data_IF_481012265031
#
_entry.id   IF_481012265031
#
_cell.length_a   1.000
_cell.length_b   1.000
_cell.length_c   1.000
_cell.angle_alpha   90.00
_cell.angle_beta   90.00
_cell.angle_gamma   90.00
#
_symmetry.space_group_name_H-M   'P 1'
#
loop_
_entity.id
_entity.type
_entity.pdbx_description
1 polymer ?
#
# COMPACT_ATOMS: atom_id res chain seq x y z
N UNK A 1 -26.15 -23.24 -1.29
CA UNK A 1 -25.16 -24.00 -1.57
C UNK A 1 -23.84 -23.29 -1.61
N UNK A 2 -22.88 -23.69 -1.10
CA UNK A 2 -21.85 -23.19 -1.00
C UNK A 2 -21.37 -23.18 -2.44
N UNK A 3 -20.52 -22.13 -3.07
CA UNK A 3 -19.57 -22.01 -4.29
C UNK A 3 -17.88 -21.76 -4.09
N UNK A 4 -17.17 -21.80 -5.01
CA UNK A 4 -15.91 -21.74 -4.74
C UNK A 4 -15.60 -21.23 -6.11
N UNK A 5 -14.51 -19.78 -6.14
CA UNK A 5 -13.72 -18.99 -7.05
C UNK A 5 -12.52 -19.23 -6.59
N UNK A 6 -11.89 -19.99 -7.71
CA UNK A 6 -10.33 -19.85 -8.00
C UNK A 6 -9.90 -18.32 -7.88
N UNK A 7 -8.50 -17.61 -7.58
CA UNK A 7 -8.15 -16.71 -7.20
C UNK A 7 -6.61 -16.90 -8.09
N UNK A 8 -6.62 -16.44 -9.39
CA UNK A 8 -5.70 -16.44 -10.42
C UNK A 8 -4.07 -15.87 -10.00
N UNK A 9 -3.09 -16.03 -10.49
CA UNK A 9 -2.04 -15.12 -10.87
C UNK A 9 -1.85 -14.85 -12.00
N UNK A 10 -1.20 -13.67 -12.72
CA UNK A 10 -1.39 -13.49 -13.93
C UNK A 10 0.62 -14.09 -14.41
N UNK A 11 1.10 -14.25 -13.71
CA UNK A 11 2.52 -14.67 -13.99
C UNK A 11 2.23 -16.29 -13.54
N UNK A 12 2.81 -17.17 -14.07
CA UNK A 12 2.61 -18.94 -13.71
C UNK A 12 3.95 -19.03 -12.96
N UNK A 13 4.81 -18.15 -13.01
CA UNK A 13 6.39 -18.14 -12.20
C UNK A 13 6.48 -17.43 -10.85
N UNK A 14 4.69 -17.35 -10.63
CA UNK A 14 4.58 -16.64 -9.40
C UNK A 14 5.31 -17.99 -8.14
N UNK A 15 6.09 -17.55 -7.02
CA UNK A 15 6.34 -18.74 -6.23
C UNK A 15 4.98 -18.49 -5.21
N UNK A 16 5.19 -19.76 -5.09
CA UNK A 16 4.23 -20.33 -3.61
C UNK A 16 4.29 -18.83 -2.50
N UNK A 17 3.21 -18.94 -1.91
CA UNK A 17 2.66 -18.06 -0.89
C UNK A 17 3.62 -18.05 -0.22
N UNK A 18 3.50 -19.14 0.42
CA UNK A 18 4.40 -19.83 1.61
C UNK A 18 5.68 -20.09 2.09
N UNK A 19 6.40 -19.73 0.64
CA UNK A 19 7.77 -20.03 0.67
C UNK A 19 8.08 -21.54 0.74
N UNK A 20 9.30 -22.16 0.74
CA UNK A 20 9.43 -23.59 1.25
C UNK A 20 9.42 -23.53 2.30
N UNK A 21 8.99 -25.20 3.20
CA UNK A 21 9.09 -25.16 4.38
C UNK A 21 10.39 -25.08 4.72
N UNK A 22 10.42 -24.38 6.28
CA UNK A 22 11.70 -24.00 7.14
C UNK A 22 12.26 -25.17 7.86
N UNK A 23 11.94 -26.42 8.15
CA UNK A 23 12.17 -27.56 8.65
C UNK A 23 10.78 -28.44 8.10
N UNK A 24 11.36 -29.57 8.65
CA UNK A 24 10.27 -31.16 7.77
C UNK A 24 9.84 -30.73 9.10
N UNK A 25 8.16 -31.28 8.14
CA UNK A 25 6.73 -31.53 9.29
C UNK A 25 6.89 -33.04 9.16
N UNK A 26 6.48 -33.57 10.54
CA UNK A 26 6.82 -34.36 11.26
C UNK A 26 5.45 -35.56 10.67
N UNK A 27 4.82 -35.02 9.37
CA UNK A 27 3.72 -35.40 8.99
C UNK A 27 4.19 -35.54 7.40
N UNK A 28 4.57 -34.33 6.80
CA UNK A 28 4.35 -34.72 5.52
C UNK A 28 6.28 -34.18 5.01
N UNK A 29 6.68 -34.24 5.95
CA UNK A 29 8.71 -34.53 5.94
C UNK A 29 8.32 -33.05 5.24
N UNK A 30 9.63 -32.72 3.90
CA UNK A 30 9.55 -31.29 3.30
C UNK A 30 8.61 -31.01 2.06
N UNK A 31 7.05 -31.55 1.96
CA UNK A 31 6.14 -31.16 1.72
C UNK A 31 5.43 -30.01 1.54
N UNK A 32 5.84 -29.35 0.70
CA UNK A 32 4.88 -27.83 0.93
C UNK A 32 3.32 -28.20 0.50
N UNK A 33 2.71 -28.26 1.82
CA UNK A 33 1.21 -28.54 1.32
C UNK A 33 0.48 -27.51 1.22
N UNK A 34 1.15 -26.03 1.40
CA UNK A 34 0.61 -24.76 0.92
C UNK A 34 0.80 -24.48 -0.03
N UNK A 35 0.40 -24.60 -1.32
CA UNK A 35 0.52 -24.58 -2.99
C UNK A 35 0.19 -23.69 -3.42
N UNK A 36 -1.01 -22.91 -2.65
CA UNK A 36 -1.50 -21.56 -3.28
C UNK A 36 -0.50 -20.40 -4.04
N UNK A 37 -0.65 -20.10 -5.17
CA UNK A 37 0.72 -18.88 -5.25
C UNK A 37 -0.19 -17.27 -5.00
N UNK A 38 -1.62 -17.38 -5.34
CA UNK A 38 -2.51 -16.40 -4.71
C UNK A 38 -2.65 -15.90 -3.13
N UNK A 39 -2.59 -15.09 -2.56
CA UNK A 39 -2.61 -14.78 -1.21
C UNK A 39 -3.58 -13.90 -1.10
N UNK A 40 -5.10 -14.34 -0.65
CA UNK A 40 -6.02 -13.50 -0.44
C UNK A 40 -5.91 -12.79 0.61
N UNK A 41 -6.04 -11.35 0.56
CA UNK A 41 -6.84 -10.26 1.68
C UNK A 41 -7.49 -9.60 1.71
N UNK A 42 -8.07 -9.27 2.77
CA UNK A 42 -8.99 -8.08 2.75
C UNK A 42 -9.72 -7.71 1.46
N UNK A 43 -10.72 -8.41 1.91
CA UNK A 43 -12.42 -8.27 1.23
C UNK A 43 -13.11 -7.02 0.93
N UNK A 44 -13.08 -6.36 -0.31
CA UNK A 44 -14.01 -5.13 0.09
C UNK A 44 -15.03 -4.89 -1.12
N UNK A 45 -15.70 -4.89 -1.05
CA UNK A 45 -17.49 -4.50 -2.17
C UNK A 45 -16.73 -2.50 -2.81
N UNK A 46 -16.69 -2.53 -4.02
CA UNK A 46 -17.26 -1.19 -4.09
C UNK A 46 -18.29 -0.69 -4.91
N UNK A 47 -18.92 0.21 -5.15
CA UNK A 47 -20.18 1.05 -5.01
C UNK A 47 -20.67 0.13 -6.53
N UNK A 48 -20.61 -0.56 -7.32
CA UNK A 48 -20.90 -1.40 -8.28
C UNK A 48 -21.19 -3.04 -7.95
N UNK A 49 -20.65 -3.49 -6.89
CA UNK A 49 -20.61 -4.43 -6.00
C UNK A 49 -19.74 -5.59 -6.45
N UNK A 50 -18.48 -5.07 -6.78
CA UNK A 50 -17.46 -5.89 -7.53
C UNK A 50 -16.69 -6.45 -6.02
N UNK A 51 -15.95 -7.36 -6.25
CA UNK A 51 -14.94 -7.56 -5.20
C UNK A 51 -13.92 -7.45 -5.30
N UNK A 52 -13.43 -6.32 -4.43
CA UNK A 52 -11.82 -5.84 -4.39
C UNK A 52 -11.16 -6.72 -3.41
N UNK A 53 -9.93 -6.81 -3.57
CA UNK A 53 -9.10 -7.55 -2.44
C UNK A 53 -7.25 -7.17 -2.67
N UNK A 54 -6.29 -7.53 -1.88
CA UNK A 54 -5.35 -7.33 -2.00
C UNK A 54 -4.70 -9.19 -2.11
N UNK A 55 -3.83 -9.65 -3.57
CA UNK A 55 -3.43 -10.57 -3.67
C UNK A 55 -2.40 -10.61 -4.07
N UNK A 56 -1.39 -11.54 -4.43
CA UNK A 56 -0.40 -11.51 -5.54
C UNK A 56 -0.41 -11.77 -7.03
N UNK A 57 -0.47 -10.76 -7.62
CA UNK A 57 -0.62 -10.93 -9.12
C UNK A 57 0.36 -11.71 -10.11
N UNK A 58 1.84 -11.65 -9.57
CA UNK A 58 3.53 -11.55 -10.19
C UNK A 58 4.03 -12.14 -9.09
N UNK A 59 5.66 -12.48 -9.46
CA UNK A 59 6.98 -12.17 -8.89
C UNK A 59 7.30 -10.92 -8.33
N UNK A 60 7.76 -10.39 -7.64
CA UNK A 60 7.96 -9.69 -6.57
C UNK A 60 8.74 -8.13 -7.63
N UNK A 61 9.45 -8.37 -8.13
CA UNK A 61 10.86 -7.58 -8.78
C UNK A 61 9.68 -6.52 -9.52
N UNK A 62 9.64 -5.80 -9.46
CA UNK A 62 8.61 -4.68 -9.96
C UNK A 62 9.45 -4.17 -11.86
N UNK A 63 8.18 -3.71 -12.58
CA UNK A 63 8.51 -3.51 -13.81
C UNK A 63 9.18 -1.98 -13.64
N UNK A 64 9.70 -2.17 -15.06
CA UNK A 64 10.83 -0.90 -15.18
C UNK A 64 10.26 0.30 -14.95
N UNK A 65 8.86 1.06 -15.36
CA UNK A 65 8.02 1.88 -14.90
C UNK A 65 8.05 1.74 -13.26
N UNK A 66 7.77 1.49 -12.63
CA UNK A 66 8.30 1.52 -11.57
C UNK A 66 9.39 1.98 -10.56
N UNK A 67 10.48 2.05 -11.40
CA UNK A 67 11.94 1.92 -10.90
C UNK A 67 12.28 3.28 -11.08
N UNK A 68 13.95 3.12 -10.97
CA UNK A 68 14.49 4.82 -11.10
C UNK A 68 14.47 4.97 -12.74
N UNK A 69 14.43 6.27 -13.20
CA UNK A 69 14.62 6.65 -14.58
C UNK A 69 13.40 6.34 -15.53
N UNK A 70 12.05 6.09 -14.71
CA UNK A 70 10.55 6.11 -15.28
C UNK A 70 10.07 7.64 -15.49
N UNK A 71 9.20 7.66 -16.37
CA UNK A 71 8.78 9.16 -16.58
C UNK A 71 7.11 9.40 -15.51
N UNK A 72 7.06 7.88 -14.72
CA UNK A 72 5.72 7.83 -13.72
C UNK A 72 5.95 8.48 -12.69
N UNK A 73 5.17 9.60 -11.95
CA UNK A 73 5.20 10.85 -11.69
C UNK A 73 5.63 10.11 -9.89
N UNK A 74 5.33 8.87 -9.54
CA UNK A 74 5.78 8.62 -8.46
C UNK A 74 7.30 7.94 -8.31
N UNK A 75 7.64 7.77 -9.54
CA UNK A 75 8.81 6.98 -9.90
C UNK A 75 10.06 8.00 -9.65
N UNK A 76 9.76 8.93 -9.79
CA UNK A 76 10.42 10.42 -10.06
C UNK A 76 10.66 10.82 -8.53
N UNK A 77 9.95 10.35 -7.97
CA UNK A 77 10.13 10.66 -6.26
C UNK A 77 10.37 9.92 -5.85
N UNK A 78 9.93 8.66 -5.94
CA UNK A 78 10.39 7.55 -5.20
C UNK A 78 10.39 6.38 -5.62
N UNK A 79 11.21 5.93 -6.07
CA UNK A 79 10.83 4.47 -7.49
C UNK A 79 10.95 3.07 -6.01
N UNK A 80 10.23 2.33 -6.86
CA UNK A 80 9.98 1.01 -5.64
C UNK A 80 10.77 -0.04 -6.75
N UNK A 81 11.06 -1.21 -6.15
CA UNK A 81 12.59 -2.37 -7.16
C UNK A 81 11.40 -3.15 -7.01
N UNK A 82 10.57 -3.51 -5.41
CA UNK A 82 9.61 -4.63 -5.40
C UNK A 82 8.43 -4.42 -4.72
N UNK A 83 7.63 -5.29 -5.05
CA UNK A 83 6.09 -5.38 -4.35
C UNK A 83 5.47 -6.87 -4.31
N UNK A 84 4.88 -7.19 -3.21
CA UNK A 84 4.73 -8.56 -2.52
C UNK A 84 2.86 -8.33 -2.96
N UNK A 85 2.51 -8.05 -2.37
CA UNK A 85 0.80 -8.32 -2.61
C UNK A 85 0.29 -7.37 -3.59
N UNK A 86 -0.68 -7.41 -4.53
CA UNK A 86 -1.21 -6.06 -5.16
C UNK A 86 -2.59 -6.09 -5.12
N UNK A 87 -3.66 -5.51 -6.25
CA UNK A 87 -4.91 -5.72 -6.55
C UNK A 87 -5.54 -6.85 -7.01
N UNK A 88 -6.44 -7.07 -7.06
CA UNK A 88 -7.77 -7.88 -7.96
C UNK A 88 -8.77 -7.23 -7.46
N UNK A 89 -9.39 -7.63 -8.46
CA UNK A 89 -10.92 -7.20 -8.67
C UNK A 89 -11.19 -7.97 -9.29
N UNK A 90 -12.72 -8.95 -8.86
CA UNK A 90 -13.41 -10.05 -9.07
C UNK A 90 -14.96 -9.23 -9.26
N UNK A 91 -15.31 -9.48 -11.05
CA UNK A 91 -16.87 -8.79 -11.00
C UNK A 91 -17.49 -10.16 -11.47
N UNK A 92 -18.49 -10.48 -10.23
CA UNK A 92 -20.10 -11.25 -10.06
C UNK A 92 -20.71 -11.21 -11.49
N UNK A 93 -20.68 -10.17 -11.95
CA UNK A 93 -21.98 -10.38 -13.74
C UNK A 93 -21.21 -10.92 -14.45
N UNK A 94 -19.67 -10.91 -14.66
CA UNK A 94 -19.33 -11.84 -15.59
C UNK A 94 -18.10 -12.81 -15.42
N UNK A 95 -18.16 -13.14 -14.04
CA UNK A 95 -17.21 -14.30 -13.63
C UNK A 95 -15.82 -13.82 -13.54
N UNK A 96 -15.11 -12.75 -13.91
CA UNK A 96 -14.06 -12.43 -14.48
C UNK A 96 -13.34 -11.97 -13.22
N UNK A 97 -11.84 -12.08 -13.31
CA UNK A 97 -11.23 -11.05 -12.48
C UNK A 97 -10.17 -10.09 -13.22
N UNK A 98 -10.23 -9.34 -13.03
CA UNK A 98 -8.82 -8.22 -13.22
C UNK A 98 -7.63 -8.75 -12.00
N UNK A 99 -6.83 -8.70 -12.42
CA UNK A 99 -5.30 -8.37 -11.58
C UNK A 99 -4.66 -7.73 -12.18
N UNK A 100 -4.42 -6.59 -10.96
CA UNK A 100 -4.03 -5.29 -11.09
C UNK A 100 -2.12 -5.39 -10.36
N UNK A 101 -0.86 -5.47 -11.38
CA UNK A 101 0.59 -4.65 -10.92
C UNK A 101 0.69 -3.72 -10.10
N UNK A 102 0.23 -3.14 -9.40
CA UNK A 102 0.94 -2.45 -8.02
C UNK A 102 2.52 -1.93 -8.31
N UNK A 103 2.94 -1.25 -7.71
CA UNK A 103 4.30 -1.03 -7.61
C UNK A 103 4.59 -0.56 -6.46
N UNK A 104 3.64 -0.77 -5.67
CA UNK A 104 3.66 -0.71 -4.14
C UNK A 104 3.07 -1.91 -3.51
N UNK A 105 3.49 -2.36 -2.80
CA UNK A 105 2.83 -3.59 -1.75
C UNK A 105 1.39 -3.16 -0.99
N UNK A 106 0.74 -4.13 -1.26
CA UNK A 106 -1.07 -3.85 -0.18
C UNK A 106 -0.87 -4.92 0.84
N UNK A 107 -1.78 -4.32 2.02
CA UNK A 107 -2.24 -5.56 2.92
C UNK A 107 -3.73 -4.80 3.07
N UNK A 108 -4.08 -4.01 3.51
CA UNK A 108 -5.44 -4.26 3.44
C UNK A 108 -6.24 -2.43 2.70
N UNK A 109 -7.12 -2.49 2.79
CA UNK A 109 -7.92 -1.76 1.27
C UNK A 109 -8.99 -0.97 1.88
N UNK A 110 -8.86 0.53 0.95
CA UNK A 110 -10.77 1.22 1.88
C UNK A 110 -10.94 2.06 0.98
N UNK A 111 -11.92 2.46 0.30
CA UNK A 111 -12.27 2.89 -0.67
C UNK A 111 -12.74 4.76 -0.32
N UNK A 112 -12.22 5.36 -0.89
CA UNK A 112 -12.50 7.22 -0.81
C UNK A 112 -13.84 7.78 -1.39
N UNK A 113 -14.61 8.34 -0.54
CA UNK A 113 -15.74 8.56 -1.28
C UNK A 113 -15.81 10.14 -1.96
N UNK A 114 -14.41 9.91 -2.89
CA UNK A 114 -14.44 10.80 -3.97
C UNK A 114 -14.38 10.13 -5.25
N UNK A 115 -14.60 11.21 -6.36
CA UNK A 115 -15.14 11.41 -7.82
C UNK A 115 -14.25 10.19 -8.48
N UNK A 116 -13.76 9.80 -7.84
CA UNK A 116 -12.59 8.86 -8.89
C UNK A 116 -12.76 7.40 -7.77
N UNK A 117 -13.05 7.32 -7.27
CA UNK A 117 -13.51 6.25 -6.52
C UNK A 117 -12.20 5.56 -5.79
N UNK A 118 -11.28 6.29 -5.78
CA UNK A 118 -9.73 5.91 -5.00
C UNK A 118 -9.52 4.61 -4.28
N UNK A 119 -8.73 3.88 -4.41
CA UNK A 119 -8.68 2.86 -3.31
C UNK A 119 -7.24 3.08 -2.94
N UNK A 120 -7.20 3.57 -1.68
CA UNK A 120 -5.91 3.41 -0.83
C UNK A 120 -5.52 2.20 0.08
N UNK A 121 -4.35 2.02 -0.24
CA UNK A 121 -3.97 0.82 0.59
C UNK A 121 -2.74 0.55 1.63
N UNK A 122 -2.74 0.02 2.70
CA UNK A 122 -1.75 -0.14 3.59
C UNK A 122 -0.44 -1.27 2.65
N UNK A 123 0.39 -1.24 3.87
CA UNK A 123 1.34 -2.51 3.73
C UNK A 123 2.74 -1.97 2.58
N UNK A 124 2.26 -1.27 2.30
CA UNK A 124 3.21 -0.53 0.88
C UNK A 124 5.08 -0.07 1.93
N UNK A 125 5.00 -0.46 3.25
CA UNK A 125 6.22 -0.51 3.66
C UNK A 125 6.83 1.53 3.39
N UNK A 126 7.78 1.54 2.95
CA UNK A 126 7.93 2.77 2.70
C UNK A 126 7.32 4.21 1.94
N UNK A 127 5.57 3.24 1.14
CA UNK A 127 5.55 4.20 0.56
C UNK A 127 4.01 3.42 0.86
N UNK A 128 2.80 4.62 1.02
CA UNK A 128 1.59 4.73 0.77
C UNK A 128 1.43 4.78 -0.53
N UNK A 129 0.09 3.86 -0.78
CA UNK A 129 -0.29 3.78 -2.59
C UNK A 129 -1.81 3.85 -2.42
N UNK A 130 -2.55 4.21 -3.71
CA UNK A 130 -3.64 4.22 -4.31
C UNK A 130 -3.83 3.90 -6.05
N UNK A 131 -4.96 3.65 -5.88
CA UNK A 131 -5.57 3.04 -7.29
C UNK A 131 -6.75 3.94 -7.80
N UNK A 132 -6.77 5.18 -8.75
CA UNK A 132 -8.03 5.96 -9.27
C UNK A 132 -8.86 4.60 -9.73
N UNK A 133 -9.52 3.48 -9.34
CA UNK A 133 -10.52 2.48 -9.78
C UNK A 133 -11.57 2.95 -10.91
N UNK A 134 -12.16 4.21 -11.03
CA UNK A 134 -12.47 5.09 -11.98
C UNK A 134 -11.86 4.78 -13.34
N UNK A 135 -10.59 5.51 -13.45
CA UNK A 135 -9.86 4.95 -14.54
C UNK A 135 -9.31 3.78 -14.90
N UNK A 136 -8.91 3.25 -13.88
CA UNK A 136 -8.57 1.86 -14.38
C UNK A 136 -9.99 0.81 -14.95
N UNK A 137 -11.05 1.08 -14.73
CA UNK A 137 -12.23 0.42 -15.19
C UNK A 137 -12.61 0.88 -16.33
N UNK A 138 -11.99 2.08 -16.98
CA UNK A 138 -12.50 2.80 -17.69
C UNK A 138 -11.53 2.29 -19.19
N UNK A 139 -10.26 2.29 -18.62
CA UNK A 139 -9.08 1.91 -19.63
C UNK A 139 -8.42 1.06 -19.44
N UNK A 140 -8.67 -0.02 -18.42
CA UNK A 140 -7.54 -1.09 -18.24
C UNK A 140 -6.01 -0.09 -17.80
N UNK A 141 -5.96 0.36 -18.21
CA UNK A 141 -4.60 0.87 -17.62
C UNK A 141 -4.33 1.27 -16.16
N UNK A 142 -3.40 0.40 -15.95
CA UNK A 142 -2.67 -0.02 -14.80
C UNK A 142 -1.78 0.85 -14.15
N UNK A 143 -1.26 1.22 -15.17
CA UNK A 143 0.19 2.40 -14.67
C UNK A 143 -0.15 3.77 -14.62
N UNK A 144 -0.92 4.12 -15.35
CA UNK A 144 -1.82 5.52 -15.28
C UNK A 144 -2.77 5.65 -14.15
N UNK A 145 -2.98 4.71 -13.91
CA UNK A 145 -4.21 4.30 -12.38
C UNK A 145 -3.59 4.20 -11.46
N UNK A 146 -2.42 4.31 -11.02
CA UNK A 146 -1.88 3.92 -9.28
C UNK A 146 -1.05 5.27 -9.73
N UNK A 147 -0.75 5.49 -8.19
CA UNK A 147 0.05 6.31 -7.23
C UNK A 147 0.70 6.28 -6.16
N UNK A 148 1.57 6.37 -5.82
CA UNK A 148 2.21 6.08 -4.77
C UNK A 148 3.05 7.52 -3.94
N UNK A 149 3.52 7.53 -2.57
CA UNK A 149 4.05 8.42 -2.04
C UNK A 149 5.07 8.02 -1.01
N UNK A 150 6.25 8.71 -1.00
CA UNK A 150 7.23 8.56 0.38
C UNK A 150 6.33 9.33 1.49
N UNK A 151 6.78 8.52 2.58
CA UNK A 151 5.83 9.46 3.75
C UNK A 151 6.91 9.91 4.45
N UNK A 152 6.77 11.87 4.64
CA UNK A 152 7.74 12.51 4.36
C UNK A 152 6.92 13.99 5.06
N UNK A 153 7.45 13.95 6.59
CA UNK A 153 7.12 15.22 7.30
C UNK A 153 7.72 16.91 7.41
N UNK A 154 7.04 17.39 7.16
CA UNK A 154 7.27 18.65 6.75
C UNK A 154 8.04 19.47 8.47
N UNK A 155 9.53 19.07 8.46
CA UNK A 155 10.02 19.66 9.56
C UNK A 155 10.55 20.90 8.80
N UNK A 156 10.32 21.79 8.06
CA UNK A 156 10.76 23.04 8.30
C UNK A 156 9.61 23.74 8.36
N UNK A 157 7.96 23.13 7.95
CA UNK A 157 6.84 23.53 9.02
C UNK A 157 6.57 25.03 8.03
N UNK A 158 6.75 24.82 6.66
CA UNK A 158 6.41 25.62 5.29
C UNK A 158 4.96 25.40 4.43
N UNK A 159 4.65 24.34 5.00
CA UNK A 159 3.44 23.44 4.57
C UNK A 159 3.56 23.13 3.23
N UNK A 160 4.69 23.01 3.08
CA UNK A 160 4.66 22.25 1.28
C UNK A 160 5.82 21.17 1.48
N UNK A 161 5.82 20.52 0.50
CA UNK A 161 6.61 19.27 0.40
C UNK A 161 7.87 19.91 -0.61
N UNK A 162 8.79 19.74 0.16
CA UNK A 162 10.31 20.04 0.01
C UNK A 162 11.25 18.79 -0.67
N UNK A 163 12.39 19.28 -0.74
CA UNK A 163 13.79 18.60 -0.31
C UNK A 163 13.80 18.06 0.74
N UNK A 164 13.82 16.66 0.95
CA UNK A 164 14.06 16.14 2.07
C UNK A 164 15.53 15.62 2.44
N UNK A 165 15.76 15.10 3.91
CA UNK A 165 16.42 13.88 4.34
C UNK A 165 16.14 12.94 4.63
N UNK A 166 17.01 11.76 3.93
CA UNK A 166 16.45 10.10 4.30
C UNK A 166 16.33 9.71 6.01
N UNK A 167 16.04 8.74 6.45
CA UNK A 167 15.39 8.49 7.83
C UNK A 167 16.49 9.02 8.68
N UNK A 168 18.01 8.38 8.37
CA UNK A 168 19.34 7.86 9.00
C UNK A 168 20.25 9.31 9.29
N UNK A 169 19.56 10.11 8.48
CA UNK A 169 20.47 11.68 8.04
C UNK A 169 19.87 12.51 9.40
N UNK A 170 20.57 13.53 9.37
CA UNK A 170 20.29 14.44 11.00
C UNK A 170 19.00 15.24 10.11
N UNK A 171 18.32 15.91 10.94
CA UNK A 171 17.03 17.55 10.79
C UNK A 171 18.34 17.98 9.88
N UNK A 172 17.42 18.25 9.01
CA UNK A 172 18.06 19.89 8.28
C UNK A 172 16.47 20.89 8.72
N UNK A 173 17.21 21.73 9.01
CA UNK A 173 16.10 23.16 9.30
C UNK A 173 14.94 23.54 7.95
N UNK A 174 15.94 23.49 6.82
CA UNK A 174 15.49 23.95 5.17
C UNK A 174 15.08 22.76 4.35
N UNK A 175 14.94 21.47 5.05
CA UNK A 175 14.30 20.37 4.54
C UNK A 175 13.30 19.60 5.42
N UNK A 176 12.69 19.12 4.58
CA UNK A 176 11.52 17.82 4.93
C UNK A 176 12.56 17.11 5.42
N UNK A 177 11.81 15.84 6.40
CA UNK A 177 12.06 14.80 6.81
C UNK A 177 11.15 13.73 6.28
N UNK A 178 12.13 12.25 5.69
CA UNK A 178 11.47 11.42 5.35
C UNK A 178 11.45 10.28 6.60
N UNK A 179 10.24 9.34 6.74
CA UNK A 179 10.07 8.66 7.86
C UNK A 179 9.79 7.23 7.31
N UNK A 180 9.96 6.15 8.03
CA UNK A 180 9.93 5.03 7.77
C UNK A 180 9.16 4.68 9.26
N UNK A 181 7.75 4.56 8.47
CA UNK A 181 6.73 4.00 9.13
C UNK A 181 5.58 3.64 8.37
N UNK A 182 5.50 1.93 8.30
CA UNK A 182 4.65 1.92 7.36
C UNK A 182 3.30 1.56 8.31
N UNK A 183 2.11 2.01 7.16
CA UNK A 183 0.67 1.37 6.90
C UNK A 183 0.41 0.24 7.96
N UNK A 184 0.02 -0.13 8.53
CA UNK A 184 -0.98 -1.23 8.69
C UNK A 184 -2.53 -1.10 8.81
N UNK A 185 -3.13 -0.23 9.71
CA UNK A 185 -4.17 0.20 9.41
C UNK A 185 -4.20 1.15 8.29
N UNK A 186 -5.62 1.68 7.40
CA UNK A 186 -5.49 2.42 6.40
C UNK A 186 -7.22 3.10 6.90
N UNK A 187 -7.51 4.14 6.86
CA UNK A 187 -8.86 4.74 6.85
C UNK A 187 -8.69 5.83 5.75
N UNK A 188 -9.72 6.61 5.31
CA UNK A 188 -9.72 7.64 4.69
C UNK A 188 -10.92 8.76 5.40
N UNK A 189 -10.13 10.16 5.63
CA UNK A 189 -11.50 10.81 6.58
C UNK A 189 -12.30 11.71 5.45
N UNK A 190 -13.61 10.71 5.74
CA UNK A 190 -14.15 11.40 4.05
C UNK A 190 -14.59 13.31 4.20
N UNK A 191 -14.41 13.98 5.81
CA UNK A 191 -14.49 15.48 5.30
C UNK A 191 -13.68 16.12 4.93
N UNK A 192 -12.02 15.69 4.93
CA UNK A 192 -10.89 16.34 4.28
C UNK A 192 -10.32 15.63 3.32
N UNK A 193 -10.61 13.96 3.59
CA UNK A 193 -9.92 13.18 2.22
C UNK A 193 -8.39 12.69 2.23
N UNK A 194 -7.71 13.32 3.98
CA UNK A 194 -6.50 12.72 4.70
C UNK A 194 -6.79 11.40 4.89
N UNK A 195 -5.88 10.60 4.91
CA UNK A 195 -5.35 9.47 5.24
C UNK A 195 -4.94 8.62 6.28
N UNK A 196 -5.66 8.23 7.18
CA UNK A 196 -5.50 7.71 8.20
C UNK A 196 -4.80 6.29 8.81
N UNK A 197 -4.07 5.92 9.82
CA UNK A 197 -3.16 4.33 9.83
C UNK A 197 -2.52 4.25 11.05
N UNK A 198 -2.63 3.06 11.46
CA UNK A 198 -1.82 2.43 12.28
C UNK A 198 -0.42 1.73 12.39
N UNK A 199 0.61 2.02 12.44
CA UNK A 199 2.06 1.47 12.41
C UNK A 199 2.10 0.30 13.49
N UNK A 200 2.50 -0.75 12.87
CA UNK A 200 2.85 -1.46 13.87
C UNK A 200 4.33 -1.72 14.87
N UNK A 201 4.52 -1.81 15.69
CA UNK A 201 5.22 -2.06 16.36
C UNK A 201 5.24 -1.32 17.75
N UNK A 202 6.14 -1.30 19.09
CA UNK A 202 6.27 -0.86 19.81
C UNK A 202 7.33 0.45 20.17
N UNK A 203 6.68 1.68 20.90
CA UNK A 203 5.30 1.80 21.24
C UNK A 203 4.43 1.81 20.29
N UNK A 204 4.62 1.89 18.88
CA UNK A 204 3.42 2.30 17.55
C UNK A 204 3.44 3.40 17.43
N UNK A 205 2.46 4.10 16.47
CA UNK A 205 2.25 5.19 15.94
C UNK A 205 1.12 5.42 15.48
N UNK A 206 -0.06 6.34 15.24
CA UNK A 206 -0.55 6.71 14.65
C UNK A 206 -0.25 7.50 13.42
N UNK A 207 -0.80 7.27 12.36
CA UNK A 207 0.01 8.07 10.97
C UNK A 207 -1.28 8.96 10.50
N UNK A 208 -1.25 10.37 9.96
CA UNK A 208 -2.03 10.72 8.87
C UNK A 208 -1.01 11.50 7.89
N UNK A 209 -1.83 11.07 6.62
CA UNK A 209 -1.15 11.22 5.42
C UNK A 209 -2.46 12.31 4.39
N UNK A 210 -1.91 13.72 4.56
CA UNK A 210 -2.65 14.52 3.69
C UNK A 210 -2.11 14.50 2.05
N UNK A 211 -3.04 13.85 1.04
CA UNK A 211 -2.29 14.27 -0.10
C UNK A 211 -1.86 15.30 -0.80
N UNK A 212 -3.08 16.24 -0.15
CA UNK A 212 -2.81 17.35 -1.11
C UNK A 212 -3.69 17.74 -2.24
N UNK A 213 -3.71 18.80 -3.18
CA UNK A 213 -4.28 18.84 -4.47
C UNK A 213 -3.40 18.29 -5.67
N UNK A 214 -2.29 17.76 -5.70
CA UNK A 214 -1.65 17.25 -6.71
C UNK A 214 -0.86 15.78 -5.79
N UNK A 215 -1.01 14.83 -5.51
CA UNK A 215 -0.40 13.64 -4.81
C UNK A 215 0.21 13.12 -5.97
N UNK A 216 1.66 12.63 -5.92
CA UNK A 216 2.53 12.10 -5.13
C UNK A 216 3.08 13.50 -4.64
N UNK A 217 3.52 14.59 -5.34
CA UNK A 217 4.34 16.22 -5.35
C UNK A 217 3.43 17.16 -3.85
N UNK A 218 2.68 16.82 -3.68
CA UNK A 218 2.19 17.54 -2.47
C UNK A 218 1.92 16.67 -1.44
N UNK A 219 2.13 15.18 -1.16
CA UNK A 219 1.30 14.94 0.20
C UNK A 219 2.45 14.72 1.28
N UNK A 220 2.19 14.96 2.38
CA UNK A 220 3.00 15.88 3.90
C UNK A 220 2.40 14.09 4.53
N UNK A 221 2.98 14.23 5.33
CA UNK A 221 2.81 12.97 6.55
C UNK A 221 2.69 13.52 8.07
N UNK A 222 2.16 13.62 8.45
CA UNK A 222 1.84 13.82 10.08
C UNK A 222 2.27 12.41 11.12
N UNK A 223 2.86 12.45 12.14
CA UNK A 223 3.41 11.30 12.66
C UNK A 223 2.56 11.36 14.41
N UNK A 224 2.25 10.41 14.72
CA UNK A 224 1.64 11.07 16.15
C UNK A 224 2.45 9.81 17.14
N UNK A 225 2.76 10.19 18.58
CA UNK A 225 3.47 9.33 18.71
C UNK A 225 2.85 9.15 20.29
N UNK A 226 2.76 7.81 20.95
CA UNK A 226 2.13 7.94 22.30
C UNK A 226 3.37 8.31 23.24
N UNK A 227 2.71 8.99 23.94
CA UNK A 227 3.37 9.12 25.54
C UNK A 227 3.92 7.98 26.05
N UNK A 228 4.83 6.98 25.36
CA UNK A 228 5.37 5.85 25.92
C UNK A 228 6.53 6.36 26.64
N UNK A 229 6.63 5.99 28.29
CA UNK A 229 7.91 6.48 29.18
C UNK A 229 8.19 8.14 29.19
N UNK A 230 7.38 8.57 28.72
CA UNK A 230 7.18 10.08 29.05
C UNK A 230 6.59 10.48 30.47
N UNK A 231 7.82 10.67 31.07
CA UNK A 231 7.30 10.80 32.47
C UNK A 231 6.84 12.25 32.87
N UNK A 232 6.44 13.46 31.92
CA UNK A 232 5.54 14.26 31.63
C UNK A 232 4.38 13.84 31.77
N UNK A 233 3.96 13.02 30.49
CA UNK A 233 2.47 12.70 30.51
C UNK A 233 1.68 12.29 31.65
N UNK A 234 0.05 12.92 31.76
CA UNK A 234 -0.75 12.69 32.49
C UNK A 234 -1.55 10.99 32.61
N UNK A 235 -0.99 10.46 31.05
CA UNK A 235 -1.66 9.36 31.33
C UNK A 235 -0.24 8.49 30.54
N UNK A 236 0.34 7.51 30.77
CA UNK A 236 1.40 6.62 29.55
C UNK A 236 0.77 6.05 28.38
N UNK A 237 1.04 5.89 27.60
CA UNK A 237 0.55 5.31 25.96
C UNK A 237 1.27 3.45 26.35
#
# INVERSE_FOLDING_TARGET
TASQVELPVRDPNTPVASGPPLLPSPYWGEEAIWDSKANAHNPMLDHLGRLWLTSRVRPSENPAFCREGSDHPSAKLFPTQRAGRHLAMYDPSTEEFSLISTCFSTHHLIFAEDENHTLWTSGGGQVIGWLNTKMYVETGDEERSQGWTALIVDTNGNGKQDEYVEPDEPIDPTKDKRVRSGYYGVAVNPVDGTIWGSSLGFPGVVIRLDPGPNPPETALTEVYELPYDNPAAPVQG
#
